data_IF_346871473943
#
_entry.id   IF_346871473943
#
_cell.length_a   1.000
_cell.length_b   1.000
_cell.length_c   1.000
_cell.angle_alpha   90.00
_cell.angle_beta   90.00
_cell.angle_gamma   90.00
#
_symmetry.space_group_name_H-M   'P 1'
#
loop_
_entity.id
_entity.type
_entity.pdbx_description
1 polymer ?
#
# COMPACT_ATOMS: atom_id res chain seq x y z
N UNK A 1 -16.65 37.80 -40.33
CA UNK A 1 -15.33 37.59 -39.51
C UNK A 1 -16.22 37.65 -38.14
N UNK A 2 -16.62 38.67 -37.24
CA UNK A 2 -16.55 38.38 -36.57
C UNK A 2 -18.00 37.40 -35.31
N UNK A 3 -18.61 37.34 -36.12
CA UNK A 3 -20.14 36.57 -35.93
C UNK A 3 -19.26 34.82 -35.58
N UNK A 4 -18.01 34.38 -36.50
CA UNK A 4 -17.55 33.49 -36.68
C UNK A 4 -16.46 32.86 -35.49
N UNK A 5 -15.56 34.24 -35.06
CA UNK A 5 -14.62 34.46 -33.20
C UNK A 5 -15.80 34.24 -32.18
N UNK A 6 -17.30 34.76 -32.31
CA UNK A 6 -17.79 35.02 -30.82
C UNK A 6 -18.56 33.32 -30.97
N UNK A 7 -18.57 32.56 -32.06
CA UNK A 7 -19.29 31.00 -32.04
C UNK A 7 -17.60 30.23 -31.48
N UNK A 8 -16.72 30.62 -32.11
CA UNK A 8 -15.42 29.58 -31.58
C UNK A 8 -14.88 30.07 -30.59
N UNK A 9 -15.35 31.53 -29.80
CA UNK A 9 -14.81 31.79 -28.60
C UNK A 9 -15.90 31.46 -27.43
N UNK A 10 -17.74 31.05 -27.55
CA UNK A 10 -18.40 30.45 -27.19
C UNK A 10 -18.29 28.83 -27.17
N UNK A 11 -17.38 28.20 -28.13
CA UNK A 11 -17.59 26.92 -28.30
C UNK A 11 -15.87 26.59 -27.16
N UNK A 12 -15.22 27.07 -27.08
CA UNK A 12 -13.79 27.29 -26.42
C UNK A 12 -14.18 27.07 -25.34
N UNK A 13 -15.08 28.31 -24.92
CA UNK A 13 -15.90 28.08 -22.94
C UNK A 13 -16.62 27.09 -22.83
N UNK A 14 -17.36 26.66 -23.39
CA UNK A 14 -18.00 24.94 -23.46
C UNK A 14 -16.98 23.92 -23.51
N UNK A 15 -16.01 24.23 -24.25
CA UNK A 15 -14.99 22.83 -24.13
C UNK A 15 -14.50 23.19 -21.97
N UNK A 16 -13.53 24.19 -21.99
CA UNK A 16 -13.09 24.66 -21.35
C UNK A 16 -13.99 24.05 -19.83
N UNK A 17 -14.96 24.47 -19.70
CA UNK A 17 -16.27 24.13 -18.75
C UNK A 17 -16.28 22.90 -18.76
N UNK A 18 -16.79 22.09 -19.64
CA UNK A 18 -16.46 20.66 -19.85
C UNK A 18 -15.73 19.62 -19.10
N UNK A 19 -14.63 20.17 -19.60
CA UNK A 19 -13.04 19.80 -19.08
C UNK A 19 -12.83 19.75 -17.50
N UNK A 20 -13.53 20.45 -16.81
CA UNK A 20 -13.30 20.66 -15.33
C UNK A 20 -14.36 19.06 -14.74
N UNK A 21 -15.54 18.49 -15.96
CA UNK A 21 -15.71 17.59 -15.24
C UNK A 21 -15.22 16.07 -16.02
N UNK A 22 -14.50 16.50 -16.53
CA UNK A 22 -13.86 15.46 -17.88
C UNK A 22 -12.23 15.19 -17.61
N UNK A 23 -11.50 14.40 -16.60
CA UNK A 23 -9.94 15.06 -16.43
C UNK A 23 -9.29 14.44 -17.91
N UNK A 24 -8.50 14.99 -18.29
CA UNK A 24 -7.79 15.07 -19.08
C UNK A 24 -6.81 14.23 -19.39
N UNK A 25 -5.97 13.84 -18.23
CA UNK A 25 -5.32 12.84 -17.72
C UNK A 25 -5.61 11.44 -18.44
N UNK A 26 -7.20 11.02 -18.44
CA UNK A 26 -7.83 10.28 -18.53
C UNK A 26 -7.57 9.62 -19.80
N UNK A 27 -8.09 10.61 -20.71
CA UNK A 27 -7.90 11.21 -22.17
C UNK A 27 -6.75 10.48 -22.73
N UNK A 28 -5.30 10.80 -22.05
CA UNK A 28 -4.12 10.33 -22.59
C UNK A 28 -3.68 9.05 -21.61
N UNK A 29 -4.38 8.55 -20.55
CA UNK A 29 -3.98 6.83 -20.48
C UNK A 29 -5.18 5.94 -21.45
N UNK A 30 -5.81 6.15 -21.64
CA UNK A 30 -6.52 5.81 -22.86
C UNK A 30 -5.79 5.74 -24.08
N UNK A 31 -5.01 6.58 -24.21
CA UNK A 31 -4.48 6.32 -25.41
C UNK A 31 -5.43 7.84 -26.84
N UNK A 32 -6.13 7.95 -26.12
CA UNK A 32 -7.14 8.77 -27.44
C UNK A 32 -6.68 10.10 -26.78
N UNK A 33 -6.51 10.78 -28.34
CA UNK A 33 -6.14 12.98 -28.22
C UNK A 33 -8.02 13.49 -28.38
N UNK A 34 -8.85 12.81 -28.38
CA UNK A 34 -10.11 13.54 -28.27
C UNK A 34 -11.21 12.91 -27.70
N UNK A 35 -11.65 13.34 -26.39
CA UNK A 35 -13.24 12.66 -26.11
C UNK A 35 -14.32 12.25 -27.00
N UNK A 36 -14.11 12.61 -28.20
CA UNK A 36 -15.03 11.98 -29.89
C UNK A 36 -14.95 10.78 -29.91
N UNK A 37 -13.27 10.45 -29.34
CA UNK A 37 -12.76 8.73 -29.80
C UNK A 37 -13.02 7.86 -28.63
N UNK A 38 -13.80 8.65 -27.82
CA UNK A 38 -14.47 7.25 -26.22
C UNK A 38 -15.65 6.39 -26.94
N UNK A 39 -15.08 5.61 -26.70
CA UNK A 39 -16.48 4.38 -26.38
C UNK A 39 -16.67 4.17 -25.05
N UNK A 40 -17.91 3.22 -24.68
CA UNK A 40 -18.18 2.00 -23.60
C UNK A 40 -17.51 1.62 -23.86
N UNK A 41 -16.68 0.93 -22.55
CA UNK A 41 -16.03 -0.65 -22.66
C UNK A 41 -14.46 -0.26 -23.06
N UNK A 42 -14.15 1.12 -23.61
CA UNK A 42 -12.89 1.34 -23.42
C UNK A 42 -11.95 1.26 -22.23
N UNK A 43 -10.90 0.62 -22.48
CA UNK A 43 -9.95 0.63 -21.31
C UNK A 43 -8.40 0.06 -20.99
N UNK A 44 -7.54 0.40 -20.42
CA UNK A 44 -6.27 0.07 -20.75
C UNK A 44 -6.04 -0.31 -19.30
N UNK A 45 -4.81 -1.59 -19.07
CA UNK A 45 -4.25 -1.91 -17.21
C UNK A 45 -3.47 -1.21 -17.63
N UNK A 46 -2.65 -0.74 -16.17
CA UNK A 46 -1.58 0.41 -15.49
C UNK A 46 -1.17 -0.23 -14.60
N UNK A 47 -0.16 -0.01 -14.02
CA UNK A 47 0.37 -0.28 -12.75
C UNK A 47 0.76 1.40 -12.36
N UNK A 48 -0.34 1.63 -11.10
CA UNK A 48 -0.09 2.91 -10.94
C UNK A 48 -0.01 3.12 -8.91
N UNK A 49 0.30 4.03 -8.29
CA UNK A 49 -0.35 4.24 -7.12
C UNK A 49 -1.26 5.06 -6.74
N UNK A 50 -2.34 4.41 -6.18
CA UNK A 50 -3.79 4.84 -5.94
C UNK A 50 -3.51 5.49 -4.41
N UNK A 51 -3.61 7.27 -4.48
CA UNK A 51 -4.09 8.10 -2.97
C UNK A 51 -5.65 7.43 -2.67
N UNK A 52 -5.96 7.49 -1.41
CA UNK A 52 -7.52 7.72 -0.68
C UNK A 52 -6.98 8.18 0.34
N UNK A 53 -7.48 10.16 0.59
CA UNK A 53 -7.68 10.74 1.72
C UNK A 53 -8.80 11.39 1.95
N UNK A 54 -9.28 11.00 3.01
CA UNK A 54 -10.65 11.47 3.88
C UNK A 54 -10.59 12.25 5.41
N UNK A 55 -11.68 13.02 5.44
CA UNK A 55 -11.21 13.75 6.67
C UNK A 55 -12.38 13.24 8.00
N UNK A 56 -11.38 12.93 9.05
CA UNK A 56 -11.27 13.05 9.89
C UNK A 56 -13.00 13.19 10.64
N UNK A 57 -13.77 12.24 10.87
CA UNK A 57 -14.82 12.70 11.84
C UNK A 57 -15.28 13.45 10.95
N UNK A 58 -15.31 13.55 10.04
CA UNK A 58 -16.39 14.46 8.49
C UNK A 58 -17.77 14.28 9.33
N UNK A 59 -18.44 13.55 9.45
CA UNK A 59 -19.95 13.22 9.33
C UNK A 59 -20.29 13.56 10.52
N UNK A 60 -19.42 13.97 11.82
CA UNK A 60 -19.64 14.83 13.16
C UNK A 60 -19.40 16.33 13.08
N UNK A 61 -18.84 16.80 11.97
CA UNK A 61 -18.63 18.28 11.64
C UNK A 61 -19.32 18.69 10.62
N UNK A 62 -19.88 17.57 10.13
CA UNK A 62 -20.73 18.28 8.82
C UNK A 62 -22.76 18.46 9.51
N UNK A 63 -22.57 17.65 10.43
CA UNK A 63 -23.92 17.99 10.96
C UNK A 63 -24.19 19.34 11.79
N UNK A 64 -22.87 19.89 12.34
CA UNK A 64 -22.46 21.17 12.68
C UNK A 64 -23.16 22.41 12.10
N UNK A 65 -22.92 22.21 11.03
CA UNK A 65 -22.98 22.90 9.55
C UNK A 65 -24.36 22.96 8.68
N UNK A 66 -24.75 24.28 8.52
CA UNK A 66 -26.04 24.06 7.42
C UNK A 66 -25.44 23.85 6.07
N UNK A 67 -26.15 23.27 4.96
CA UNK A 67 -25.44 22.66 3.82
C UNK A 67 -24.77 23.75 3.32
N UNK A 68 -24.88 25.23 3.37
CA UNK A 68 -24.28 26.06 2.52
C UNK A 68 -22.61 26.09 3.23
N UNK A 69 -22.92 26.19 4.29
CA UNK A 69 -21.57 26.32 4.91
C UNK A 69 -20.98 24.91 4.79
N UNK A 70 -21.37 23.80 4.74
CA UNK A 70 -20.58 22.36 4.25
C UNK A 70 -20.04 22.92 2.81
N UNK A 71 -21.05 22.42 2.40
CA UNK A 71 -20.37 23.35 0.81
C UNK A 71 -19.32 24.04 0.51
N UNK A 72 -18.98 25.24 1.35
CA UNK A 72 -17.78 26.08 1.47
C UNK A 72 -16.50 25.10 1.65
N UNK A 73 -17.06 24.36 2.70
CA UNK A 73 -16.46 24.36 3.51
C UNK A 73 -15.27 22.99 2.65
N UNK A 74 -15.91 22.28 2.27
CA UNK A 74 -15.75 21.06 1.44
C UNK A 74 -14.80 21.80 0.44
N UNK A 75 -15.61 22.64 -0.60
CA UNK A 75 -14.34 23.45 -1.72
C UNK A 75 -13.18 24.17 -1.57
N UNK A 76 -13.50 24.61 -0.05
CA UNK A 76 -12.37 25.33 0.75
C UNK A 76 -11.00 24.12 0.95
N UNK A 77 -11.67 23.45 1.28
CA UNK A 77 -10.71 22.08 1.68
C UNK A 77 -10.23 21.75 0.50
N UNK A 78 -10.77 21.30 -0.63
CA UNK A 78 -10.57 20.83 -1.79
C UNK A 78 -9.64 21.62 -2.42
N UNK A 79 -9.72 23.42 -2.25
CA UNK A 79 -9.19 23.54 -3.60
C UNK A 79 -7.61 23.69 -2.86
N UNK A 80 -7.56 24.14 -1.49
CA UNK A 80 -6.07 23.61 -0.49
C UNK A 80 -5.18 22.08 -1.06
N UNK A 81 -6.19 21.14 -1.62
CA UNK A 81 -5.39 19.82 -1.67
C UNK A 81 -4.88 19.82 -3.22
N UNK A 82 -6.13 20.10 -4.32
CA UNK A 82 -5.55 19.85 -5.55
C UNK A 82 -4.40 20.14 -6.12
N UNK A 83 -4.36 21.68 -5.87
CA UNK A 83 -2.90 22.54 -5.90
C UNK A 83 -1.57 21.39 -5.99
N UNK A 84 -1.43 20.57 -4.50
CA UNK A 84 -0.53 20.01 -3.88
C UNK A 84 -0.41 18.92 -4.95
N UNK A 85 -1.56 18.19 -5.30
CA UNK A 85 -1.46 16.56 -5.91
C UNK A 85 -0.82 16.53 -6.95
N UNK A 86 -1.87 17.82 -8.16
CA UNK A 86 -1.06 18.45 -9.58
C UNK A 86 0.55 18.28 -9.21
N UNK A 87 1.18 19.31 -8.20
CA UNK A 87 2.61 19.58 -8.60
C UNK A 87 3.26 18.09 -8.21
N UNK A 88 2.93 17.51 -7.76
CA UNK A 88 3.38 15.82 -7.23
C UNK A 88 3.11 15.03 -8.60
N UNK A 89 2.71 15.68 -9.94
CA UNK A 89 2.15 14.44 -10.84
C UNK A 89 1.22 13.61 -10.18
N UNK A 90 0.16 13.59 -9.47
CA UNK A 90 -0.58 13.09 -9.29
C UNK A 90 -1.97 13.63 -10.31
N UNK A 91 -2.97 12.44 -10.24
CA UNK A 91 -4.18 12.95 -10.76
C UNK A 91 -5.10 12.76 -10.12
N UNK A 92 -6.39 13.53 -9.77
CA UNK A 92 -7.57 13.61 -9.28
C UNK A 92 -8.21 12.59 -10.25
N UNK A 93 -9.20 11.43 -9.61
CA UNK A 93 -9.47 10.66 -10.53
C UNK A 93 -11.20 10.98 -10.33
N UNK A 94 -11.60 11.52 -8.81
CA UNK A 94 -12.78 11.78 -8.40
C UNK A 94 -12.45 12.31 -7.16
N UNK A 95 -14.05 13.12 -6.64
CA UNK A 95 -14.30 13.36 -5.15
C UNK A 95 -15.26 12.27 -4.54
N UNK A 96 -14.89 12.07 -3.71
CA UNK A 96 -16.01 10.74 -2.65
C UNK A 96 -16.83 11.88 -1.94
N UNK A 97 -17.33 12.89 -1.90
CA UNK A 97 -17.99 13.87 -0.44
C UNK A 97 -16.83 14.12 -0.55
N UNK A 98 -15.90 14.65 0.81
CA UNK A 98 -15.11 15.03 1.45
C UNK A 98 -13.79 14.10 0.88
N UNK A 99 -13.76 13.07 0.97
CA UNK A 99 -12.73 11.96 0.57
C UNK A 99 -11.89 12.62 -1.37
N UNK A 100 -10.85 12.34 -1.13
CA UNK A 100 -10.44 12.08 -2.66
C UNK A 100 -9.77 10.84 -3.09
N UNK A 101 -9.79 10.49 -4.07
CA UNK A 101 -9.30 9.38 -4.94
C UNK A 101 -8.13 10.28 -5.85
N UNK A 102 -6.90 9.89 -5.93
CA UNK A 102 -6.10 10.29 -6.51
C UNK A 102 -4.83 9.37 -7.53
N UNK A 103 -4.08 9.43 -8.60
CA UNK A 103 -3.61 8.07 -9.32
C UNK A 103 -2.34 8.57 -9.53
N UNK A 104 -1.21 8.20 -9.26
CA UNK A 104 0.00 8.43 -9.49
C UNK A 104 0.82 7.32 -10.23
N UNK A 105 0.44 7.47 -11.84
CA UNK A 105 1.27 6.87 -12.81
C UNK A 105 2.52 6.64 -12.84
N UNK A 106 3.21 7.40 -12.14
CA UNK A 106 5.24 6.92 -12.17
C UNK A 106 5.52 6.31 -10.80
N UNK A 107 5.29 6.91 -9.79
CA UNK A 107 6.35 6.82 -8.81
C UNK A 107 5.37 7.01 -7.23
N UNK A 108 5.41 5.69 -6.62
CA UNK A 108 5.56 5.86 -5.55
C UNK A 108 6.07 6.67 -4.39
N UNK A 109 7.12 7.30 -4.66
CA UNK A 109 7.73 7.78 -3.99
C UNK A 109 7.11 9.79 -4.05
N UNK A 110 6.83 10.21 -5.37
CA UNK A 110 6.17 10.92 -5.53
C UNK A 110 4.78 11.04 -4.52
N UNK A 111 3.72 10.08 -4.69
CA UNK A 111 2.42 9.99 -3.89
C UNK A 111 2.97 10.11 -2.36
N UNK A 112 3.97 9.08 -2.00
CA UNK A 112 3.96 9.55 -0.74
C UNK A 112 4.99 11.20 -0.51
N UNK A 113 5.71 11.73 -1.01
CA UNK A 113 5.69 13.01 -1.17
C UNK A 113 4.58 14.13 -0.82
N UNK A 114 3.70 13.66 -1.87
CA UNK A 114 2.64 14.51 -1.94
C UNK A 114 1.38 14.38 -0.83
N UNK A 115 1.76 13.09 -0.03
CA UNK A 115 0.56 12.71 1.24
C UNK A 115 1.25 13.86 1.82
N UNK A 116 2.94 13.51 2.36
CA UNK A 116 3.43 14.43 3.21
C UNK A 116 3.38 15.99 3.07
N UNK A 117 3.26 16.50 1.81
CA UNK A 117 2.83 17.81 1.43
C UNK A 117 1.16 18.20 1.94
N UNK A 118 0.40 17.15 1.31
CA UNK A 118 -1.04 17.76 2.23
C UNK A 118 -1.26 17.62 3.53
N UNK A 119 -0.32 17.27 4.60
CA UNK A 119 -0.12 17.05 5.73
C UNK A 119 0.26 18.15 6.25
N UNK A 120 1.18 18.93 5.88
CA UNK A 120 1.79 20.05 5.34
C UNK A 120 0.61 21.42 5.34
N UNK A 121 -0.10 21.19 4.24
CA UNK A 121 -1.02 22.45 3.84
C UNK A 121 -2.00 22.25 4.56
N UNK A 122 -2.79 20.77 5.55
CA UNK A 122 -3.44 21.10 6.42
C UNK A 122 -3.16 21.77 7.33
N UNK A 123 -1.81 21.45 8.17
CA UNK A 123 -1.62 22.40 9.45
C UNK A 123 -1.87 23.84 8.82
N UNK A 124 -1.36 24.31 7.81
CA UNK A 124 -1.87 26.17 7.22
C UNK A 124 -3.28 26.18 6.97
N UNK A 125 -3.68 25.51 6.54
CA UNK A 125 -5.44 25.35 6.54
C UNK A 125 -6.18 25.34 7.83
N UNK A 126 -5.32 23.86 8.93
CA UNK A 126 -5.79 24.76 10.28
C UNK A 126 -5.60 25.77 10.92
N UNK A 127 -4.24 26.40 10.76
CA UNK A 127 -4.11 27.69 11.47
C UNK A 127 -4.94 28.79 10.96
N UNK A 128 -5.60 28.95 9.66
CA UNK A 128 -6.61 29.62 9.09
C UNK A 128 -7.72 29.64 9.86
N UNK A 129 -8.31 28.39 9.64
CA UNK A 129 -9.79 27.97 10.36
C UNK A 129 -9.44 28.44 11.89
N UNK A 130 -8.41 28.05 12.44
CA UNK A 130 -8.70 28.47 14.30
C UNK A 130 -8.85 30.18 14.56
N UNK A 131 -7.98 31.08 13.58
CA UNK A 131 -8.14 32.30 13.06
C UNK A 131 -9.50 32.66 13.18
N UNK A 132 -10.32 31.76 12.69
CA UNK A 132 -11.48 31.84 12.15
C UNK A 132 -12.30 31.27 13.46
N UNK A 133 -12.46 30.73 13.87
CA UNK A 133 -12.75 30.76 15.41
C UNK A 133 -13.21 29.15 15.23
N UNK A 134 -13.13 28.64 13.66
CA UNK A 134 -13.06 27.20 14.15
C UNK A 134 -12.39 26.01 14.10
N UNK A 135 -12.84 24.75 14.28
CA UNK A 135 -12.43 23.42 14.50
C UNK A 135 -11.03 23.37 14.06
N UNK A 136 -9.88 23.07 13.93
CA UNK A 136 -9.18 22.08 13.41
C UNK A 136 -9.47 20.65 12.60
N UNK A 137 -8.84 20.07 11.46
CA UNK A 137 -9.91 18.53 10.94
C UNK A 137 -8.34 18.04 10.68
N UNK A 138 -8.42 16.46 10.78
CA UNK A 138 -7.41 15.94 10.26
C UNK A 138 -7.52 14.85 9.23
N UNK A 139 -6.80 14.78 8.23
CA UNK A 139 -6.95 13.93 7.35
C UNK A 139 -6.44 12.14 7.71
N UNK A 140 -7.33 11.36 6.98
CA UNK A 140 -6.10 9.91 6.89
C UNK A 140 -6.05 9.67 5.82
N UNK A 141 -4.80 9.38 5.11
CA UNK A 141 -4.25 9.20 4.01
C UNK A 141 -4.24 7.41 3.67
N UNK A 142 -4.21 6.89 2.62
CA UNK A 142 -4.00 5.15 2.51
C UNK A 142 -3.54 5.59 1.18
N UNK A 143 -2.11 4.29 1.04
CA UNK A 143 -1.80 4.70 -0.54
C UNK A 143 -1.51 3.29 -0.64
N UNK A 144 -1.83 2.58 -2.15
CA UNK A 144 -1.55 1.25 -2.25
C UNK A 144 -1.32 1.26 -3.67
N UNK A 145 -0.09 0.36 -4.00
CA UNK A 145 0.32 0.38 -5.69
C UNK A 145 -0.07 -1.08 -6.09
N UNK A 146 -0.50 -1.11 -7.43
CA UNK A 146 -0.80 -1.92 -8.29
C UNK A 146 -1.36 -2.17 -9.75
N UNK A 147 -1.52 -3.53 -10.10
CA UNK A 147 -1.78 -3.12 -11.38
C UNK A 147 -3.68 -2.91 -11.58
N UNK A 148 -4.71 -1.88 -12.29
CA UNK A 148 -5.53 -1.73 -12.15
C UNK A 148 -5.80 -0.93 -13.73
N UNK A 149 -7.35 -1.25 -13.13
CA UNK A 149 -7.55 -1.01 -15.35
C UNK A 149 -8.61 0.85 -15.22
N UNK A 150 -8.11 1.51 -15.93
CA UNK A 150 -8.50 2.92 -16.44
C UNK A 150 -9.59 2.63 -17.50
N UNK A 151 -10.50 2.60 -17.16
CA UNK A 151 -11.83 2.83 -18.58
C UNK A 151 -12.82 3.25 -18.51
N UNK A 152 -13.83 3.22 -19.53
CA UNK A 152 -15.20 3.36 -19.16
C UNK A 152 -16.42 3.00 -19.13
N UNK A 153 -17.13 3.50 -18.16
CA UNK A 153 -17.87 1.98 -17.86
C UNK A 153 -19.45 3.09 -17.79
N UNK A 154 -20.31 2.12 -17.84
CA UNK A 154 -21.75 3.20 -18.00
C UNK A 154 -22.99 2.90 -19.25
N UNK A 155 -24.22 3.44 -19.36
CA UNK A 155 -25.10 2.77 -20.01
C UNK A 155 -24.85 3.85 -21.77
N UNK A 156 -26.06 3.97 -22.42
CA UNK A 156 -25.66 4.38 -24.03
C UNK A 156 -26.28 6.23 -23.51
N UNK A 157 -26.29 6.59 -22.26
CA UNK A 157 -26.82 8.05 -22.30
C UNK A 157 -25.83 8.18 -21.29
N UNK A 158 -25.32 8.04 -20.96
CA UNK A 158 -24.24 8.38 -19.48
C UNK A 158 -22.35 7.60 -18.98
N UNK A 159 -21.35 8.07 -19.33
CA UNK A 159 -20.57 7.05 -20.00
C UNK A 159 -19.76 8.25 -18.37
N UNK A 160 -19.31 7.32 -17.82
CA UNK A 160 -18.12 7.70 -16.43
C UNK A 160 -16.95 6.91 -16.93
N UNK A 161 -15.43 7.61 -16.71
CA UNK A 161 -14.35 7.31 -17.23
C UNK A 161 -14.14 6.91 -15.44
N UNK A 162 -13.74 5.41 -14.73
CA UNK A 162 -13.64 5.20 -13.60
C UNK A 162 -11.60 4.53 -13.95
N UNK A 163 -11.27 3.71 -12.73
CA UNK A 163 -10.30 3.18 -12.28
C UNK A 163 -11.26 2.20 -11.24
N UNK A 164 -10.76 0.84 -11.85
CA UNK A 164 -11.22 -0.61 -11.22
C UNK A 164 -10.41 -1.31 -11.00
N UNK A 165 -9.98 -1.91 -9.91
CA UNK A 165 -8.64 -2.71 -9.16
C UNK A 165 -8.97 -3.12 -7.80
N UNK A 166 -8.27 -4.31 -7.49
CA UNK A 166 -7.97 -4.69 -6.59
C UNK A 166 -7.70 -4.05 -5.29
N UNK A 167 -6.45 -3.54 -6.12
CA UNK A 167 -5.50 -2.38 -5.90
C UNK A 167 -6.27 -0.76 -5.45
N UNK A 168 -7.04 -0.42 -6.13
CA UNK A 168 -8.18 0.36 -5.43
C UNK A 168 -8.65 0.00 -4.48
N UNK A 169 -9.52 -0.83 -3.90
CA UNK A 169 -10.03 -1.16 -2.90
C UNK A 169 -9.02 -1.31 -2.02
N UNK A 170 -7.74 -1.95 -1.99
CA UNK A 170 -6.93 -1.65 -0.69
C UNK A 170 -6.21 -0.34 -0.65
N UNK A 171 -6.22 0.81 -2.00
CA UNK A 171 -5.87 2.28 -0.88
C UNK A 171 -6.64 2.62 -0.24
N UNK A 172 -7.99 2.16 -0.94
CA UNK A 172 -9.26 2.61 0.02
C UNK A 172 -9.65 2.74 1.66
N UNK A 173 -8.90 0.90 1.80
CA UNK A 173 -9.01 0.41 3.22
C UNK A 173 -7.78 0.92 4.10
N UNK A 174 -6.64 1.01 3.35
CA UNK A 174 -5.33 1.59 4.12
C UNK A 174 -5.60 2.83 4.22
N UNK A 175 -6.51 3.75 4.22
CA UNK A 175 -7.44 5.00 4.28
C UNK A 175 -8.02 5.02 5.76
N UNK A 176 -8.79 3.84 5.65
CA UNK A 176 -9.92 3.36 6.55
C UNK A 176 -9.17 3.10 7.61
N UNK A 177 -8.03 2.58 7.33
CA UNK A 177 -7.29 1.71 8.96
C UNK A 177 -6.46 3.04 9.63
N UNK A 178 -6.02 4.19 8.92
CA UNK A 178 -5.70 5.08 9.43
C UNK A 178 -6.27 5.72 10.83
N UNK A 179 -7.55 5.57 10.80
CA UNK A 179 -8.17 6.21 11.96
C UNK A 179 -8.19 4.93 13.33
N UNK A 180 -7.96 3.35 12.96
CA UNK A 180 -7.78 2.45 14.06
C UNK A 180 -6.58 2.73 14.19
N UNK A 181 -5.65 2.82 13.60
CA UNK A 181 -4.18 2.93 14.47
C UNK A 181 -4.19 4.51 14.73
N UNK A 182 -4.81 5.00 14.78
CA UNK A 182 -4.86 6.83 15.31
C UNK A 182 -3.40 7.83 14.22
N UNK A 183 -3.20 7.63 13.07
CA UNK A 183 -2.23 7.70 12.57
C UNK A 183 -2.78 8.22 11.16
N UNK A 184 -1.54 9.41 10.56
CA UNK A 184 -2.19 9.92 9.02
C UNK A 184 -1.65 9.06 8.13
N UNK A 185 -0.65 8.53 7.78
CA UNK A 185 -0.38 7.82 6.74
C UNK A 185 -0.30 6.58 6.67
N UNK A 186 -1.07 5.97 5.97
CA UNK A 186 -0.65 4.28 5.97
C UNK A 186 0.02 4.11 4.33
N UNK A 187 0.53 3.27 4.05
CA UNK A 187 1.28 2.39 2.93
C UNK A 187 0.87 0.91 2.88
N UNK A 188 0.32 0.47 1.81
CA UNK A 188 0.86 -1.12 1.53
C UNK A 188 1.78 -1.43 1.11
N UNK A 189 2.26 -2.88 1.58
CA UNK A 189 3.47 -3.68 1.42
C UNK A 189 4.14 -3.35 -0.15
N UNK A 190 2.82 -3.69 -1.23
CA UNK A 190 3.23 -3.11 -2.61
C UNK A 190 3.90 -1.56 -2.70
N UNK A 191 3.43 -0.63 -2.38
CA UNK A 191 3.84 0.70 -2.23
C UNK A 191 4.86 0.84 -1.68
N UNK A 192 5.31 0.14 -0.76
CA UNK A 192 7.03 0.24 0.18
C UNK A 192 8.11 -0.56 -1.20
N UNK A 193 7.44 -1.54 -1.41
CA UNK A 193 8.55 -2.39 -2.83
C UNK A 193 8.39 -1.33 -4.15
N UNK A 194 7.72 -0.86 -4.55
CA UNK A 194 7.46 0.03 -5.33
C UNK A 194 8.41 1.70 -5.35
N UNK A 195 8.81 1.72 -3.99
CA UNK A 195 9.91 2.98 -3.66
C UNK A 195 10.99 2.22 -3.83
N UNK A 196 11.61 3.88 -4.52
CA UNK A 196 13.05 3.84 -5.51
C UNK A 196 14.10 3.96 -4.77
N UNK A 197 13.23 5.04 -3.38
CA UNK A 197 14.29 5.45 -2.23
C UNK A 197 13.56 5.71 -0.71
N UNK A 198 13.90 4.23 -0.39
CA UNK A 198 12.73 4.06 0.58
C UNK A 198 13.27 5.04 2.18
N UNK A 199 14.73 4.79 1.90
CA UNK A 199 15.77 5.66 3.13
C UNK A 199 15.23 7.14 3.16
N UNK A 200 14.59 7.91 2.38
CA UNK A 200 14.28 9.48 2.34
C UNK A 200 12.71 9.71 2.98
N UNK A 201 11.87 8.47 3.39
CA UNK A 201 10.95 8.81 4.72
C UNK A 201 10.98 7.60 5.46
N UNK A 202 10.14 8.54 6.68
CA UNK A 202 10.23 7.46 8.12
C UNK A 202 8.98 6.72 8.30
N UNK A 203 9.18 5.61 7.84
CA UNK A 203 8.84 4.46 7.52
C UNK A 203 9.08 3.06 8.86
N UNK A 204 7.86 2.91 9.18
CA UNK A 204 7.88 1.24 9.98
C UNK A 204 6.95 0.69 10.01
N UNK A 205 7.04 -0.59 10.13
CA UNK A 205 5.89 -1.63 10.11
C UNK A 205 5.42 -1.64 11.58
N UNK A 206 3.49 -1.54 10.65
CA UNK A 206 2.62 -1.25 11.54
C UNK A 206 1.93 -2.48 11.93
N UNK A 207 1.37 -3.13 10.73
CA UNK A 207 0.88 -4.48 11.25
C UNK A 207 0.20 -5.21 10.64
N UNK A 208 -0.15 -6.81 10.45
CA UNK A 208 -0.38 -7.85 9.46
C UNK A 208 -1.97 -7.88 9.59
N UNK A 209 -2.37 -7.49 8.79
CA UNK A 209 -4.26 -7.72 8.86
C UNK A 209 -4.53 -8.24 7.41
N UNK A 210 -5.59 -9.19 7.67
CA UNK A 210 -6.40 -10.06 6.75
C UNK A 210 -7.65 -8.61 5.96
N UNK A 211 -7.42 -8.72 5.24
CA UNK A 211 -8.18 -7.81 4.49
C UNK A 211 -9.37 -8.29 3.72
N UNK A 212 -10.59 -7.84 3.60
CA UNK A 212 -11.69 -8.57 3.18
C UNK A 212 -11.58 -8.80 2.06
N UNK A 213 -12.08 -9.92 2.20
CA UNK A 213 -11.45 -10.80 0.67
C UNK A 213 -10.52 -10.87 0.23
N UNK A 214 -9.78 -11.23 1.03
CA UNK A 214 -8.03 -11.80 1.05
C UNK A 214 -8.37 -12.38 1.33
N UNK A 215 -7.35 -13.53 0.77
CA UNK A 215 -7.11 -14.88 1.54
C UNK A 215 -5.61 -14.87 2.14
N UNK A 216 -4.88 -13.75 1.97
CA UNK A 216 -3.39 -13.59 3.15
C UNK A 216 -3.35 -12.30 3.43
N UNK A 217 -2.84 -12.18 5.01
CA UNK A 217 -2.71 -11.19 5.24
C UNK A 217 -2.07 -10.30 4.26
N UNK A 218 -2.11 -8.66 4.76
CA UNK A 218 -1.24 -7.76 3.99
C UNK A 218 -0.92 -7.17 5.32
N UNK A 219 0.60 -6.91 4.96
CA UNK A 219 1.36 -6.01 5.56
C UNK A 219 1.33 -4.68 5.44
N UNK A 220 0.99 -3.67 5.97
CA UNK A 220 0.79 -2.25 6.32
C UNK A 220 2.29 -1.45 6.79
N UNK A 221 2.36 -0.47 6.80
CA UNK A 221 3.74 0.08 6.88
C UNK A 221 2.89 1.47 7.11
N UNK A 222 3.77 2.65 8.26
CA UNK A 222 2.82 3.69 8.71
C UNK A 222 4.21 4.58 7.72
N UNK A 223 3.89 5.78 7.37
CA UNK A 223 5.01 6.45 7.72
C UNK A 223 4.69 8.14 7.75
N UNK A 224 6.11 8.33 8.74
CA UNK A 224 5.82 9.26 10.17
C UNK A 224 6.16 10.50 10.10
N UNK A 225 6.64 10.80 8.99
CA UNK A 225 7.37 12.13 8.46
C UNK A 225 6.73 13.13 8.82
N UNK A 226 5.79 13.32 9.19
CA UNK A 226 4.54 14.68 9.35
C UNK A 226 4.00 14.25 10.71
N UNK A 227 4.49 13.62 11.97
CA UNK A 227 4.30 13.88 13.17
C UNK A 227 4.95 14.86 13.59
N UNK A 228 4.56 14.96 14.66
CA UNK A 228 5.36 16.33 15.78
C UNK A 228 6.69 15.73 15.98
N UNK A 229 7.76 16.69 16.10
CA UNK A 229 8.94 16.40 16.08
C UNK A 229 9.68 15.04 17.42
N UNK A 230 8.70 15.86 18.36
CA UNK A 230 8.55 15.18 19.60
C UNK A 230 8.39 13.38 19.13
N UNK A 231 6.77 13.10 18.42
CA UNK A 231 6.66 11.82 18.34
C UNK A 231 7.64 10.92 17.15
N UNK A 232 7.63 12.14 16.07
CA UNK A 232 8.76 11.37 15.10
C UNK A 232 10.17 10.79 15.71
N UNK A 233 10.80 11.47 16.11
CA UNK A 233 12.08 11.13 16.69
C UNK A 233 11.97 9.66 17.72
N UNK A 234 10.82 10.37 18.92
CA UNK A 234 10.04 8.83 19.74
C UNK A 234 9.95 7.60 19.23
N UNK A 235 9.36 7.74 17.81
CA UNK A 235 9.20 6.75 16.69
C UNK A 235 10.73 6.22 16.44
N UNK A 236 11.39 6.74 15.69
CA UNK A 236 12.29 6.15 15.38
C UNK A 236 13.81 6.11 16.79
N UNK A 237 13.66 6.50 17.55
CA UNK A 237 14.34 6.07 18.52
C UNK A 237 14.10 4.63 19.30
N UNK A 238 12.55 4.20 19.13
CA UNK A 238 11.76 2.78 19.53
C UNK A 238 11.69 2.72 18.70
N UNK A 239 11.59 2.31 17.18
CA UNK A 239 11.73 1.55 16.25
C UNK A 239 11.75 -0.12 16.37
N UNK A 240 12.93 0.00 16.95
CA UNK A 240 13.39 -1.86 17.39
C UNK A 240 12.42 -2.41 17.87
N UNK A 241 12.54 -1.50 19.28
CA UNK A 241 11.52 -2.46 20.35
C UNK A 241 10.39 -2.52 20.00
N UNK A 242 9.63 -1.48 19.15
CA UNK A 242 8.41 -1.70 18.84
C UNK A 242 8.33 -2.86 17.69
N UNK A 243 8.91 -2.47 16.84
CA UNK A 243 8.75 -4.11 15.94
C UNK A 243 8.91 -5.65 16.46
N UNK A 244 10.36 -5.63 17.67
CA UNK A 244 10.17 -6.99 18.53
C UNK A 244 9.09 -7.12 19.31
N UNK A 245 8.15 -6.13 20.28
CA UNK A 245 7.28 -6.01 20.98
C UNK A 245 6.16 -6.61 19.52
N UNK A 246 6.04 -6.05 18.27
CA UNK A 246 4.87 -7.17 17.20
C UNK A 246 5.52 -8.41 17.82
N UNK A 247 6.67 -8.85 17.19
CA UNK A 247 6.88 -10.00 17.01
C UNK A 247 6.36 -11.03 18.03
N UNK A 248 6.57 -10.44 19.21
CA UNK A 248 5.81 -11.10 20.39
C UNK A 248 4.54 -11.14 20.83
N UNK A 249 3.76 -10.01 20.47
CA UNK A 249 2.39 -9.90 19.90
C UNK A 249 1.65 -11.11 19.69
N UNK A 250 2.18 -11.19 18.00
CA UNK A 250 1.66 -12.37 17.04
C UNK A 250 2.19 -13.25 17.07
N UNK A 251 2.95 -13.87 18.41
CA UNK A 251 3.67 -15.07 18.36
C UNK A 251 2.44 -15.24 19.90
N UNK A 252 2.04 -14.49 20.44
CA UNK A 252 1.21 -14.64 21.36
C UNK A 252 2.11 -14.84 22.87
N UNK A 253 3.25 -14.24 22.99
CA UNK A 253 4.02 -14.22 24.20
C UNK A 253 3.75 -12.48 24.67
N UNK A 254 2.52 -12.55 25.33
CA UNK A 254 2.01 -11.09 25.75
C UNK A 254 2.62 -10.55 26.59
N UNK A 255 3.28 -11.28 27.36
CA UNK A 255 4.08 -10.36 28.76
C UNK A 255 5.48 -9.74 28.34
N UNK A 256 6.03 -10.22 27.00
CA UNK A 256 6.94 -9.57 26.50
C UNK A 256 6.66 -8.92 26.35
N UNK A 257 5.52 -8.48 24.96
CA UNK A 257 5.46 -7.55 24.06
C UNK A 257 4.56 -6.73 25.23
N UNK A 258 3.83 -6.70 26.26
CA UNK A 258 3.86 -5.87 27.29
C UNK A 258 4.85 -5.07 27.60
N UNK A 259 5.67 -5.98 28.28
CA UNK A 259 6.80 -5.44 28.61
C UNK A 259 7.60 -4.01 27.74
N UNK A 260 8.10 -4.40 26.60
CA UNK A 260 8.51 -3.82 25.51
C UNK A 260 7.76 -2.43 25.04
N UNK A 261 6.34 -2.65 24.73
CA UNK A 261 5.15 -1.22 24.69
C UNK A 261 4.94 -0.64 25.81
N UNK A 262 5.14 -0.93 26.75
CA UNK A 262 5.52 -0.01 27.93
C UNK A 262 7.50 0.69 27.84
N UNK A 263 8.08 0.26 27.21
CA UNK A 263 9.11 1.11 26.90
C UNK A 263 9.28 1.76 25.78
N UNK A 264 8.60 1.58 24.79
CA UNK A 264 8.16 2.58 23.57
C UNK A 264 7.00 3.58 24.23
N UNK A 265 6.09 3.68 25.14
CA UNK A 265 5.40 4.38 25.82
C UNK A 265 5.78 5.40 26.65
N UNK A 266 7.19 4.55 27.12
CA UNK A 266 7.93 5.62 28.15
C UNK A 266 8.59 6.45 27.31
N UNK A 267 8.74 6.31 26.64
CA UNK A 267 10.46 6.86 25.57
C UNK A 267 9.42 8.11 24.42
N UNK A 268 8.44 7.52 24.34
CA UNK A 268 7.16 7.96 23.36
C UNK A 268 5.95 8.01 23.60
N UNK A 269 5.32 8.71 24.39
CA UNK A 269 3.98 8.41 25.62
C UNK A 269 2.91 8.97 24.11
N UNK A 270 2.32 9.33 22.99
CA UNK A 270 2.02 9.93 22.39
C UNK A 270 2.24 8.59 21.26
N UNK A 271 2.94 7.69 21.29
CA UNK A 271 2.38 6.64 20.34
C UNK A 271 1.39 5.57 19.98
N UNK A 272 0.56 6.44 19.36
CA UNK A 272 -1.16 5.72 19.15
C UNK A 272 -0.97 4.59 18.59
N UNK A 273 0.04 3.68 18.09
CA UNK A 273 0.15 2.43 17.65
C UNK A 273 0.66 1.68 18.73
N UNK A 274 1.63 1.58 19.62
CA UNK A 274 2.20 1.29 20.81
C UNK A 274 1.30 1.27 21.72
N UNK A 275 0.16 2.51 22.16
CA UNK A 275 -0.82 2.11 23.05
C UNK A 275 -1.93 1.34 22.78
N UNK A 276 -2.21 1.28 21.02
CA UNK A 276 -3.27 0.28 20.75
C UNK A 276 -2.99 -1.26 21.03
N UNK A 277 -1.98 -1.48 20.58
CA UNK A 277 -1.07 -3.01 21.20
C UNK A 277 -1.02 -3.28 22.60
N UNK A 278 -0.81 -2.30 23.20
CA UNK A 278 -0.38 -2.62 24.75
C UNK A 278 -2.60 -2.66 25.10
N UNK A 279 -3.26 -1.92 24.60
CA UNK A 279 -4.93 -2.37 24.61
C UNK A 279 -4.56 -3.65 24.55
N UNK A 280 -4.58 -4.12 23.41
CA UNK A 280 -5.18 -5.43 22.57
C UNK A 280 -4.48 -6.43 23.21
N UNK A 281 -2.96 -6.18 24.02
CA UNK A 281 -2.53 -7.13 25.13
C UNK A 281 -3.18 -7.13 26.19
N UNK A 282 -3.83 -6.07 26.71
CA UNK A 282 -4.64 -6.26 27.88
C UNK A 282 -6.52 -6.67 27.73
N UNK A 283 -6.36 -6.49 26.61
CA UNK A 283 -7.68 -7.11 26.54
C UNK A 283 -7.38 -8.68 26.71
N UNK A 284 -6.51 -9.31 25.76
CA UNK A 284 -6.13 -10.47 25.68
C UNK A 284 -5.92 -10.97 26.87
N UNK A 285 -5.56 -10.71 28.00
CA UNK A 285 -5.07 -10.99 29.19
C UNK A 285 -6.26 -10.99 29.65
N UNK A 286 -7.25 -10.54 29.66
CA UNK A 286 -8.51 -10.53 30.64
C UNK A 286 -9.83 -11.41 29.38
N UNK A 287 -9.49 -11.74 28.33
CA UNK A 287 -10.87 -12.61 27.80
C UNK A 287 -10.14 -13.46 26.57
N UNK A 288 -8.59 -13.70 26.25
CA UNK A 288 -8.39 -14.57 26.06
C UNK A 288 -8.14 -14.57 24.32
N UNK A 289 -9.06 -13.48 23.94
CA UNK A 289 -9.18 -13.60 22.53
C UNK A 289 -7.82 -12.52 21.84
N UNK A 290 -7.48 -13.02 21.47
CA UNK A 290 -6.26 -12.38 20.15
C UNK A 290 -7.00 -11.76 19.20
N UNK A 291 -6.93 -10.48 19.61
CA UNK A 291 -7.01 -9.46 18.50
C UNK A 291 -6.06 -9.20 17.20
N UNK A 292 -5.73 -10.38 16.69
CA UNK A 292 -5.12 -10.88 15.61
C UNK A 292 -5.96 -10.21 14.18
N UNK A 293 -5.24 -9.01 13.65
CA UNK A 293 -5.99 -9.51 12.07
C UNK A 293 -5.57 -10.12 11.16
N UNK A 294 -4.55 -11.04 11.70
CA UNK A 294 -3.40 -12.05 10.77
C UNK A 294 -2.41 -12.51 11.34
N UNK A 295 -3.43 -14.05 11.56
CA UNK A 295 -2.72 -15.27 12.67
C UNK A 295 -1.29 -15.06 11.86
N UNK A 296 0.11 -15.57 12.94
CA UNK A 296 0.92 -16.23 12.50
C UNK A 296 0.73 -17.72 12.19
N UNK A 297 0.43 -18.13 10.80
CA UNK A 297 0.78 -19.60 10.32
C UNK A 297 1.93 -19.88 10.35
N UNK A 298 2.97 -20.90 11.47
CA UNK A 298 4.03 -21.29 11.16
C UNK A 298 4.48 -21.52 9.84
N UNK A 299 4.25 -22.05 9.13
CA UNK A 299 3.77 -23.01 7.86
C UNK A 299 3.18 -21.82 6.65
N UNK A 300 3.54 -21.78 5.61
CA UNK A 300 2.84 -21.78 4.03
C UNK A 300 2.98 -23.11 3.70
N UNK A 301 1.32 -23.30 3.36
CA UNK A 301 1.06 -24.90 2.49
C UNK A 301 0.74 -24.07 1.35
N UNK A 302 0.67 -24.86 0.55
CA UNK A 302 0.80 -24.51 -1.02
C UNK A 302 -0.71 -24.90 -0.84
N UNK A 303 -1.33 -24.46 -1.88
CA UNK A 303 -2.89 -24.40 -2.30
C UNK A 303 -2.87 -24.37 -3.76
N UNK A 304 -4.16 -24.66 -3.93
CA UNK A 304 -4.52 -24.39 -5.64
C UNK A 304 -4.72 -22.75 -5.78
N UNK A 305 -4.85 -22.02 -4.35
CA UNK A 305 -5.29 -20.65 -5.38
C UNK A 305 -3.81 -19.92 -5.58
N UNK A 306 -2.80 -20.82 -5.41
CA UNK A 306 -1.34 -20.44 -5.42
C UNK A 306 -0.91 -21.06 -7.09
N UNK A 307 -1.65 -21.50 -8.22
CA UNK A 307 -1.72 -22.05 -8.98
C UNK A 307 -1.53 -21.21 -10.13
N UNK A 308 -0.18 -20.81 -10.64
CA UNK A 308 0.13 -20.24 -11.95
C UNK A 308 -0.31 -20.61 -13.30
N UNK A 309 -0.51 -22.09 -13.27
CA UNK A 309 -0.50 -22.22 -14.59
C UNK A 309 0.52 -22.55 -15.45
N UNK A 310 1.63 -22.58 -15.21
CA UNK A 310 3.10 -22.75 -15.48
C UNK A 310 3.78 -23.91 -14.66
N UNK A 311 3.34 -25.37 -15.04
CA UNK A 311 4.13 -26.56 -14.07
C UNK A 311 5.26 -26.04 -13.65
N UNK A 312 6.38 -26.01 -14.20
CA UNK A 312 7.35 -25.47 -14.12
C UNK A 312 7.96 -24.34 -12.59
N UNK A 313 7.16 -23.30 -13.07
CA UNK A 313 6.47 -22.22 -12.27
C UNK A 313 5.70 -22.36 -10.72
N UNK A 314 4.84 -23.67 -11.14
CA UNK A 314 4.18 -23.99 -9.72
C UNK A 314 5.45 -25.04 -9.09
N UNK A 315 6.56 -25.36 -9.67
CA UNK A 315 7.07 -26.69 -9.03
C UNK A 315 7.96 -25.59 -8.60
N UNK A 316 8.40 -24.36 -8.85
CA UNK A 316 9.63 -24.05 -8.24
C UNK A 316 8.70 -22.87 -6.77
N UNK A 317 7.51 -22.14 -7.09
CA UNK A 317 6.82 -21.69 -6.04
C UNK A 317 6.35 -22.67 -5.02
N UNK A 318 6.25 -24.35 -4.95
CA UNK A 318 6.57 -24.70 -3.65
C UNK A 318 7.90 -25.64 -3.36
N UNK A 319 8.65 -25.51 -4.10
CA UNK A 319 10.01 -25.87 -3.56
C UNK A 319 10.33 -23.99 -2.73
N UNK A 320 10.38 -23.03 -3.15
CA UNK A 320 10.58 -22.11 -2.27
C UNK A 320 9.81 -21.94 -0.60
N UNK A 321 8.13 -22.14 -1.14
CA UNK A 321 7.75 -22.33 0.58
C UNK A 321 8.24 -23.40 1.42
N UNK A 322 8.23 -24.68 0.69
CA UNK A 322 9.43 -25.95 1.22
C UNK A 322 10.69 -24.98 2.06
N UNK A 323 11.39 -24.61 1.41
CA UNK A 323 13.05 -24.28 1.34
C UNK A 323 12.22 -22.87 2.73
N UNK A 324 11.54 -22.36 2.67
CA UNK A 324 11.03 -20.91 3.82
C UNK A 324 10.40 -21.73 5.15
N UNK A 325 9.99 -22.86 4.51
CA UNK A 325 9.08 -23.43 5.91
C UNK A 325 10.40 -23.81 6.92
N UNK A 326 11.49 -24.76 6.23
CA UNK A 326 12.39 -25.00 6.44
C UNK A 326 13.29 -24.50 7.54
N UNK A 327 13.73 -23.28 6.85
CA UNK A 327 14.55 -22.20 7.50
C UNK A 327 13.88 -21.48 8.44
N UNK A 328 12.30 -21.57 8.62
CA UNK A 328 11.76 -21.07 9.94
C UNK A 328 11.99 -22.24 11.17
N UNK A 329 11.83 -23.55 10.51
CA UNK A 329 11.29 -24.78 11.28
C UNK A 329 12.98 -24.56 12.01
N UNK A 330 14.29 -24.58 11.43
CA UNK A 330 15.74 -24.55 11.65
C UNK A 330 16.26 -23.44 12.99
N UNK A 331 15.45 -22.53 12.57
CA UNK A 331 15.70 -21.23 13.41
C UNK A 331 14.49 -21.44 14.53
N UNK A 332 13.33 -21.63 14.83
CA UNK A 332 12.88 -21.91 15.45
C UNK A 332 13.09 -23.30 16.55
N UNK A 333 13.62 -24.48 15.76
CA UNK A 333 14.02 -25.58 16.88
C UNK A 333 15.48 -24.96 17.20
N UNK A 334 15.84 -23.78 17.13
CA UNK A 334 17.66 -23.64 17.24
C UNK A 334 18.28 -24.12 17.03
N UNK A 335 18.63 -24.63 15.73
CA UNK A 335 19.77 -25.73 15.15
C UNK A 335 20.85 -24.82 14.69
N UNK A 336 22.16 -25.72 14.85
CA UNK A 336 22.98 -24.92 14.53
C UNK A 336 23.49 -24.13 13.65
N UNK A 337 24.08 -23.45 13.96
CA UNK A 337 24.71 -22.05 12.34
C UNK A 337 24.92 -22.69 11.18
N UNK A 338 25.84 -23.60 10.97
CA UNK A 338 25.89 -24.28 9.49
C UNK A 338 24.98 -24.85 9.19
N UNK A 339 23.75 -25.49 9.49
CA UNK A 339 22.45 -25.79 8.94
C UNK A 339 21.73 -24.30 8.41
N UNK A 340 21.31 -24.20 9.46
CA UNK A 340 20.28 -22.50 8.75
C UNK A 340 21.06 -21.83 7.72
N UNK A 341 22.54 -21.56 7.76
CA UNK A 341 23.50 -21.06 6.64
C UNK A 341 23.23 -22.03 5.92
N UNK A 342 23.36 -23.52 5.55
CA UNK A 342 22.89 -24.44 4.36
C UNK A 342 21.98 -23.90 3.61
N UNK A 343 20.47 -23.85 4.60
CA UNK A 343 19.20 -23.70 4.11
C UNK A 343 19.43 -21.95 3.48
N UNK A 344 19.69 -21.32 4.14
CA UNK A 344 19.84 -19.94 3.48
C UNK A 344 20.41 -19.86 2.40
N UNK A 345 21.73 -20.70 1.81
CA UNK A 345 22.14 -20.32 0.63
C UNK A 345 21.61 -21.06 0.02
N UNK A 346 20.52 -22.49 -0.18
CA UNK A 346 20.31 -23.10 -1.11
C UNK A 346 18.96 -21.88 -1.45
N UNK A 347 18.01 -21.31 -0.78
CA UNK A 347 17.36 -20.15 -0.95
C UNK A 347 17.83 -19.05 -1.47
N UNK A 348 18.94 -18.71 -0.82
CA UNK A 348 19.49 -17.62 -2.21
C UNK A 348 19.35 -17.96 -3.42
N UNK A 349 20.41 -18.73 -3.70
CA UNK A 349 20.71 -19.36 -5.07
C UNK A 349 19.05 -19.79 -5.84
N UNK A 350 18.09 -20.50 -5.35
CA UNK A 350 16.83 -20.91 -5.59
C UNK A 350 15.94 -19.80 -5.97
N UNK A 351 15.62 -18.29 -5.05
CA UNK A 351 15.02 -17.12 -5.32
C UNK A 351 15.80 -16.76 -6.67
N UNK A 352 17.02 -16.46 -7.05
CA UNK A 352 17.93 -16.25 -7.86
C UNK A 352 17.61 -16.81 -9.19
N UNK A 353 17.31 -18.21 -8.81
CA UNK A 353 17.03 -18.91 -10.45
C UNK A 353 15.18 -18.83 -10.70
N UNK A 354 14.56 -18.63 -9.74
CA UNK A 354 12.88 -18.62 -9.94
C UNK A 354 12.57 -17.20 -10.67
N UNK A 355 13.26 -16.43 -10.23
CA UNK A 355 13.15 -14.84 -10.42
C UNK A 355 13.77 -15.04 -11.83
N UNK A 356 14.67 -15.44 -12.17
CA UNK A 356 15.64 -15.55 -13.38
C UNK A 356 14.59 -16.44 -14.48
N UNK A 357 14.22 -17.15 -13.96
CA UNK A 357 13.24 -18.04 -14.90
C UNK A 357 11.48 -17.22 -15.61
N UNK A 358 10.89 -17.05 -14.51
CA UNK A 358 10.30 -15.98 -14.79
C UNK A 358 10.54 -14.53 -15.49
N UNK A 359 11.45 -13.75 -15.24
CA UNK A 359 11.78 -12.85 -16.11
C UNK A 359 12.22 -13.52 -17.62
N UNK A 360 12.31 -14.46 -18.05
CA UNK A 360 12.55 -14.70 -19.19
C UNK A 360 11.18 -15.83 -19.45
N UNK A 361 10.25 -16.20 -18.88
CA UNK A 361 8.99 -16.34 -19.56
C UNK A 361 8.14 -15.03 -19.81
N UNK A 362 8.34 -13.51 -19.04
CA UNK A 362 8.00 -12.43 -19.30
C UNK A 362 8.36 -12.14 -20.61
N UNK A 363 9.96 -12.12 -20.77
CA UNK A 363 10.56 -11.59 -22.19
C UNK A 363 9.60 -12.11 -23.14
N UNK A 364 9.60 -14.06 -23.29
CA UNK A 364 9.55 -14.57 -24.28
C UNK A 364 8.28 -14.26 -24.54
N UNK A 365 7.30 -13.54 -23.53
CA UNK A 365 5.44 -13.65 -23.62
C UNK A 365 5.43 -11.37 -24.25
N UNK A 366 5.94 -11.08 -24.14
CA UNK A 366 6.30 -9.61 -24.19
C UNK A 366 5.29 -9.07 -23.09
N UNK A 367 5.59 -9.38 -22.07
CA UNK A 367 4.55 -9.40 -20.72
C UNK A 367 4.78 -7.74 -20.55
N UNK A 368 3.78 -6.74 -20.98
CA UNK A 368 3.48 -5.44 -20.63
C UNK A 368 4.09 -4.67 -19.73
N UNK A 369 3.87 -5.86 -18.27
CA UNK A 369 4.35 -5.22 -16.96
C UNK A 369 5.88 -5.74 -16.33
N UNK A 370 6.51 -5.97 -17.55
CA UNK A 370 7.86 -7.05 -16.84
C UNK A 370 9.11 -6.13 -16.45
N UNK A 371 8.65 -4.45 -16.47
CA UNK A 371 9.28 -3.42 -15.92
C UNK A 371 9.23 -3.62 -14.28
N UNK A 372 8.25 -3.41 -14.01
CA UNK A 372 7.71 -3.46 -12.26
C UNK A 372 7.98 -4.44 -11.70
N UNK A 373 7.43 -5.60 -12.66
CA UNK A 373 7.42 -6.67 -11.67
C UNK A 373 9.29 -7.33 -11.55
N UNK A 374 9.88 -6.88 -12.07
CA UNK A 374 11.68 -7.21 -12.12
C UNK A 374 12.45 -5.87 -11.16
N UNK A 375 11.55 -5.22 -10.71
CA UNK A 375 12.14 -4.48 -9.83
C UNK A 375 11.42 -4.78 -8.56
N UNK A 376 10.04 -5.21 -8.67
CA UNK A 376 9.74 -5.95 -7.08
C UNK A 376 10.82 -7.23 -6.67
N UNK A 377 11.18 -7.83 -7.95
CA UNK A 377 12.20 -8.86 -7.29
C UNK A 377 13.45 -8.71 -6.99
N UNK A 378 14.03 -7.18 -7.37
CA UNK A 378 15.46 -6.76 -7.30
C UNK A 378 15.55 -6.44 -5.75
N UNK A 379 14.52 -5.56 -5.45
CA UNK A 379 14.03 -5.27 -4.12
C UNK A 379 13.69 -6.28 -2.94
N UNK A 380 12.98 -7.21 -3.10
CA UNK A 380 13.13 -8.56 -2.69
C UNK A 380 14.58 -9.09 -2.39
N UNK A 381 15.39 -9.44 -3.39
CA UNK A 381 16.81 -9.61 -3.31
C UNK A 381 17.30 -8.96 -2.30
N UNK A 382 17.40 -7.57 -2.80
CA UNK A 382 18.12 -6.52 -1.26
C UNK A 382 17.93 -7.03 -0.24
N UNK A 383 16.66 -6.74 0.06
CA UNK A 383 15.85 -7.44 1.52
C UNK A 383 16.83 -8.26 2.01
N UNK A 384 16.38 -9.13 1.13
CA UNK A 384 17.09 -10.70 1.91
C UNK A 384 18.46 -10.54 1.94
N UNK A 385 19.36 -10.07 0.75
CA UNK A 385 20.63 -10.19 1.68
C UNK A 385 20.96 -9.40 2.74
N UNK A 386 20.44 -8.25 3.20
CA UNK A 386 20.24 -7.53 4.37
C UNK A 386 20.08 -8.43 5.87
N UNK A 387 18.93 -8.90 5.39
CA UNK A 387 18.10 -9.44 6.33
C UNK A 387 19.19 -11.11 6.91
N UNK A 388 19.73 -12.01 5.58
CA UNK A 388 20.65 -12.70 5.88
C UNK A 388 21.42 -12.47 7.01
N UNK A 389 22.50 -11.00 6.80
CA UNK A 389 23.12 -10.15 8.21
C UNK A 389 22.61 -10.38 9.27
N UNK A 390 21.36 -10.49 9.39
CA UNK A 390 20.55 -10.56 10.85
C UNK A 390 20.67 -11.40 11.18
N UNK A 391 20.24 -12.85 10.69
CA UNK A 391 20.48 -14.24 11.04
C UNK A 391 21.61 -14.67 10.99
N UNK A 392 22.71 -14.09 11.07
CA UNK A 392 24.39 -14.39 11.24
C UNK A 392 23.96 -13.92 12.54
N UNK A 393 23.27 -12.97 13.21
CA UNK A 393 24.08 -12.47 14.84
C UNK A 393 22.78 -12.43 15.64
N UNK A 394 22.05 -13.88 14.89
CA UNK A 394 21.09 -14.69 15.95
C UNK A 394 21.40 -14.86 17.02
N UNK A 395 20.89 -14.70 18.05
CA UNK A 395 20.88 -15.27 19.61
C UNK A 395 19.57 -15.95 20.07
N UNK A 396 19.67 -16.17 21.20
CA UNK A 396 18.60 -16.69 22.20
C UNK A 396 16.88 -15.65 22.05
N UNK A 397 17.82 -14.06 22.32
CA UNK A 397 16.68 -12.67 22.79
C UNK A 397 16.15 -12.64 21.68
N UNK A 398 17.00 -12.80 20.27
CA UNK A 398 16.27 -12.24 19.31
C UNK A 398 15.29 -12.99 18.52
N UNK A 399 15.18 -14.39 18.79
CA UNK A 399 14.95 -15.45 17.78
C UNK A 399 13.23 -14.97 17.47
N UNK A 400 12.64 -14.79 18.19
CA UNK A 400 11.21 -14.78 17.35
C UNK A 400 11.23 -13.29 16.92
N UNK A 401 11.46 -12.10 16.72
CA UNK A 401 12.06 -11.13 15.97
C UNK A 401 12.85 -11.55 14.78
N UNK A 402 13.23 -12.75 14.65
CA UNK A 402 14.18 -12.97 13.30
C UNK A 402 12.94 -13.81 12.89
N UNK A 403 12.08 -14.42 13.66
CA UNK A 403 11.46 -15.37 13.02
C UNK A 403 10.18 -14.90 12.60
N UNK A 404 9.47 -13.79 13.12
CA UNK A 404 8.54 -12.37 12.57
C UNK A 404 8.92 -12.05 11.39
N UNK A 405 9.92 -11.36 11.18
CA UNK A 405 10.57 -11.11 10.27
C UNK A 405 11.02 -11.39 9.08
N UNK A 406 11.10 -12.93 9.41
CA UNK A 406 11.24 -14.00 8.16
C UNK A 406 9.98 -14.36 7.64
N UNK A 407 9.13 -14.42 8.51
CA UNK A 407 7.24 -14.53 7.67
C UNK A 407 6.71 -13.27 6.86
N UNK A 408 7.82 -12.13 7.33
CA UNK A 408 6.98 -11.10 6.79
C UNK A 408 7.21 -10.50 5.31
N UNK A 409 9.26 -11.14 5.66
CA UNK A 409 9.65 -10.86 4.05
C UNK A 409 9.75 -12.14 3.40
N UNK A 410 9.52 -13.35 3.52
CA UNK A 410 10.08 -14.77 2.87
C UNK A 410 8.88 -15.15 2.32
N UNK A 411 7.61 -15.00 3.31
CA UNK A 411 6.30 -15.91 3.84
C UNK A 411 5.67 -15.17 3.06
N UNK A 412 5.18 -13.78 3.36
CA UNK A 412 3.97 -13.10 3.20
C UNK A 412 4.19 -12.32 1.59
N UNK A 413 5.45 -11.73 1.69
CA UNK A 413 5.77 -11.46 0.63
C UNK A 413 5.38 -12.50 -0.63
N UNK A 414 6.37 -13.43 -0.82
CA UNK A 414 5.88 -14.62 -1.87
C UNK A 414 4.79 -15.25 -2.23
N UNK A 415 3.61 -15.24 -0.80
CA UNK A 415 2.61 -15.76 -0.84
C UNK A 415 1.87 -14.40 -2.07
N UNK A 416 2.06 -12.84 -1.00
CA UNK A 416 1.12 -12.06 -1.85
C UNK A 416 1.48 -11.44 -3.61
N UNK A 417 3.10 -11.88 -3.96
CA UNK A 417 3.07 -12.09 -4.94
C UNK A 417 2.94 -12.67 -6.16
N UNK A 418 2.94 -14.04 -4.93
CA UNK A 418 2.67 -15.37 -6.15
C UNK A 418 0.93 -14.94 -6.34
N UNK A 419 0.36 -14.59 -5.45
CA UNK A 419 -1.25 -14.24 -5.64
C UNK A 419 -1.86 -12.71 -6.52
N UNK A 420 -0.98 -12.36 -6.53
CA UNK A 420 -1.25 -10.98 -7.64
C UNK A 420 -0.43 -10.57 -8.97
N UNK A 421 0.70 -10.74 -8.94
CA UNK A 421 2.13 -10.63 -9.79
C UNK A 421 1.79 -11.70 -10.46
N UNK A 422 2.25 -12.89 -10.20
CA UNK A 422 2.74 -13.92 -10.62
C UNK A 422 1.36 -14.93 -11.59
N UNK A 423 0.33 -14.19 -10.88
CA UNK A 423 -1.27 -15.09 -11.57
C UNK A 423 -1.72 -13.94 -12.36
N UNK A 424 -1.28 -12.87 -12.34
CA UNK A 424 -1.53 -12.00 -13.42
C UNK A 424 -0.67 -12.43 -14.65
N UNK A 425 0.58 -12.58 -14.60
CA UNK A 425 1.58 -12.89 -15.27
C UNK A 425 0.58 -14.39 -16.34
N UNK A 426 0.36 -15.48 -15.14
CA UNK A 426 0.01 -16.51 -15.43
C UNK A 426 -1.27 -16.69 -16.80
N UNK A 427 -2.23 -15.58 -16.02
CA UNK A 427 -3.77 -15.35 -16.88
C UNK A 427 -3.14 -14.83 -18.03
N UNK A 428 -2.09 -13.70 -17.91
CA UNK A 428 -1.78 -13.54 -19.58
C UNK A 428 -1.10 -14.39 -20.58
N UNK A 429 0.20 -15.03 -20.08
CA UNK A 429 0.47 -16.01 -20.52
C UNK A 429 -0.61 -17.23 -21.26
N UNK A 430 -1.59 -17.83 -20.38
CA UNK A 430 -2.83 -18.59 -20.55
C UNK A 430 -3.72 -17.61 -21.98
N UNK A 431 -3.61 -16.80 -21.98
CA UNK A 431 -4.10 -15.44 -22.64
C UNK A 431 -3.75 -15.80 -24.15
N UNK A 432 -2.19 -14.95 -24.39
CA UNK A 432 -1.45 -15.15 -25.41
C UNK A 432 -1.39 -16.67 -26.17
N UNK A 433 -1.50 -17.82 -25.47
CA UNK A 433 -1.47 -18.94 -25.97
C UNK A 433 -2.73 -19.17 -26.88
N UNK A 434 -4.10 -18.95 -26.37
CA UNK A 434 -5.47 -19.06 -26.70
C UNK A 434 -6.04 -18.27 -28.03
N UNK A 435 -4.91 -16.76 -28.19
CA UNK A 435 -5.09 -16.14 -29.23
C UNK A 435 -4.40 -16.90 -30.10
N UNK A 436 -4.62 -17.63 -31.14
CA UNK A 436 -3.75 -17.80 -32.65
C UNK A 436 -3.53 -16.71 -33.15
N UNK A 437 -2.46 -16.39 -33.49
CA UNK A 437 -1.44 -15.29 -34.39
C UNK A 437 -2.37 -15.01 -35.83
#
# INVERSE_FOLDING_TARGET
>A
MTLRNDENSKLQNLIQAYERFVPHEFLNFLGKKDITNIYLGDQIEKNMTVLFTDIRDFTSLSEELTPSQNFSFINSYLSCMEPVISEHHGIIDKYIGDAIMALFPTSADEAIACSNAMLATLNEYNKTRQKAGDQSINIGIGLNTGLLILGTIGGKQRMEGTVIGDSVNLAARMESMTKTYGVSLLISEQTFYSLKNPKKFSIRFLDRVMVKGKIRPQTVYEVFDMDSDSVREGKKATLKIFEEALAHYHYKNITDAKSLLCKCLKLNPDDKPARLYLERCDAFQRTGAHESTGELSSFVEWTNDFQFGVPKIDEHHQDLFQLSNELMMSIFKGEKNHKIDKVISFLDEYIITHFRYEENLMRNYEYPFIHFQREQHQKFIQQFIRFKQEIRILDNSNRNFILFRLQVLLVDWLANHILKTDKHLGRYIKRKKASPH
#
